data_IF_465604755021
#
_entry.id   IF_465604755021
#
_cell.length_a   1.000
_cell.length_b   1.000
_cell.length_c   1.000
_cell.angle_alpha   90.00
_cell.angle_beta   90.00
_cell.angle_gamma   90.00
#
_symmetry.space_group_name_H-M   'P 1'
#
loop_
_entity.id
_entity.type
_entity.pdbx_description
1 polymer ?
#
# COMPACT_ATOMS: atom_id res chain seq x y z
N UNK A 1 90.94 4.85 15.79
CA UNK A 1 91.15 5.70 16.62
C UNK A 1 90.15 6.28 16.75
N UNK A 2 89.28 6.66 18.10
CA UNK A 2 88.26 7.79 18.37
C UNK A 2 87.23 7.67 17.39
N UNK A 3 85.90 7.03 17.12
CA UNK A 3 84.84 7.35 18.66
C UNK A 3 84.30 8.77 18.66
N UNK A 4 83.06 8.88 18.59
CA UNK A 4 81.77 9.67 19.06
C UNK A 4 81.38 10.96 17.74
N UNK A 5 80.49 10.50 17.53
CA UNK A 5 78.97 10.92 17.30
C UNK A 5 77.95 10.30 16.89
N UNK A 6 77.78 9.45 18.00
CA UNK A 6 76.40 8.68 18.01
C UNK A 6 75.38 9.47 19.21
N UNK A 7 74.77 10.36 18.72
CA UNK A 7 74.05 11.20 19.07
C UNK A 7 72.91 11.61 18.41
N UNK A 8 71.93 10.96 18.59
CA UNK A 8 70.55 11.37 18.11
C UNK A 8 70.01 11.26 16.73
N UNK A 9 69.43 9.97 16.19
CA UNK A 9 68.59 9.50 16.12
C UNK A 9 67.82 8.58 16.06
N UNK A 10 66.91 9.03 17.23
CA UNK A 10 66.19 7.88 17.23
C UNK A 10 64.95 8.23 16.72
N UNK A 11 64.90 7.36 15.66
CA UNK A 11 63.48 7.23 14.50
C UNK A 11 62.27 7.18 15.44
N UNK A 12 61.56 8.23 15.54
CA UNK A 12 60.65 8.47 16.72
C UNK A 12 59.25 7.26 15.72
N UNK A 13 59.23 6.32 15.97
CA UNK A 13 58.44 5.24 14.80
C UNK A 13 56.96 5.47 15.60
N UNK A 14 56.51 6.61 16.18
CA UNK A 14 54.98 6.90 16.40
C UNK A 14 54.47 7.62 15.65
N UNK A 15 55.23 8.10 14.46
CA UNK A 15 54.99 9.38 13.36
C UNK A 15 54.42 8.38 12.44
N UNK A 16 54.76 6.67 12.08
CA UNK A 16 54.34 6.51 11.01
C UNK A 16 53.12 5.54 11.15
N UNK A 17 52.78 5.33 12.35
CA UNK A 17 51.19 4.65 13.00
C UNK A 17 49.99 5.27 13.23
N UNK A 18 50.05 6.87 12.81
CA UNK A 18 48.85 7.66 13.22
C UNK A 18 47.90 8.29 11.28
N UNK A 19 47.46 7.26 10.94
CA UNK A 19 47.21 6.81 9.72
C UNK A 19 46.40 5.94 9.35
N UNK A 20 45.77 5.17 9.93
CA UNK A 20 44.94 4.22 9.86
C UNK A 20 43.34 5.31 10.40
N UNK A 21 42.33 5.40 9.46
CA UNK A 21 40.83 5.65 9.96
C UNK A 21 40.71 4.96 11.16
N UNK A 22 40.29 5.78 12.00
CA UNK A 22 39.41 5.96 12.61
C UNK A 22 37.65 6.68 12.37
N UNK A 23 37.82 5.98 11.06
CA UNK A 23 36.40 5.91 10.28
C UNK A 23 35.14 4.99 11.48
N UNK A 24 34.72 5.45 12.41
CA UNK A 24 33.98 4.87 13.19
C UNK A 24 33.16 4.08 11.69
N UNK A 25 33.28 2.82 11.83
CA UNK A 25 32.08 1.41 11.01
C UNK A 25 30.86 1.78 11.67
N UNK A 26 30.50 2.79 12.06
CA UNK A 26 28.77 2.54 11.65
C UNK A 26 28.61 1.74 10.65
N UNK A 27 28.67 0.66 10.70
CA UNK A 27 27.83 -0.38 10.21
C UNK A 27 26.78 -0.29 10.09
N UNK A 28 26.21 0.29 8.72
CA UNK A 28 24.94 1.02 8.34
C UNK A 28 23.73 -0.31 7.87
N UNK A 29 23.24 -0.67 9.18
CA UNK A 29 22.52 -1.37 9.71
C UNK A 29 21.73 -1.16 8.52
N UNK A 30 21.78 -0.04 8.12
CA UNK A 30 20.67 -0.07 7.00
C UNK A 30 20.75 -0.61 5.36
N UNK A 31 21.58 -1.56 5.52
CA UNK A 31 21.55 -1.98 4.35
C UNK A 31 21.55 -3.81 4.31
N UNK A 32 21.39 -4.33 5.64
CA UNK A 32 21.33 -5.72 5.81
C UNK A 32 20.36 -6.43 4.86
N UNK A 33 20.32 -7.75 4.61
CA UNK A 33 19.19 -8.47 4.15
C UNK A 33 17.74 -8.45 4.97
N UNK A 34 18.08 -8.26 6.08
CA UNK A 34 17.10 -7.90 6.88
C UNK A 34 16.25 -7.44 7.61
N UNK A 35 16.96 -6.28 7.49
CA UNK A 35 16.43 -5.20 6.91
C UNK A 35 15.87 -4.27 6.56
N UNK A 36 16.39 -4.92 4.89
CA UNK A 36 15.51 -4.56 3.86
C UNK A 36 14.17 -5.67 3.75
N UNK A 37 14.15 -6.96 4.30
CA UNK A 37 12.96 -8.00 4.55
C UNK A 37 12.35 -7.54 5.61
N UNK A 38 12.78 -6.73 6.84
CA UNK A 38 11.89 -6.37 7.88
C UNK A 38 11.07 -4.95 7.12
N UNK A 39 11.81 -4.42 6.29
CA UNK A 39 10.81 -3.29 5.68
C UNK A 39 9.74 -3.13 4.53
N UNK A 40 9.90 -4.34 4.41
CA UNK A 40 9.42 -4.69 3.43
C UNK A 40 8.02 -5.39 3.89
N UNK A 41 8.41 -6.16 4.60
CA UNK A 41 7.63 -6.99 5.66
C UNK A 41 6.17 -5.99 6.33
N UNK A 42 6.88 -4.70 6.62
CA UNK A 42 6.29 -3.48 7.42
C UNK A 42 5.04 -3.15 6.27
N UNK A 43 5.86 -2.40 4.91
CA UNK A 43 4.84 -2.32 4.06
C UNK A 43 4.13 -3.00 3.83
N UNK A 44 3.51 -4.41 3.62
CA UNK A 44 2.92 -5.24 3.38
C UNK A 44 1.93 -5.21 4.39
N UNK A 45 2.44 -5.00 5.69
CA UNK A 45 1.21 -4.86 6.60
C UNK A 45 0.44 -3.51 6.70
N UNK A 46 1.44 -2.52 6.57
CA UNK A 46 0.63 -1.44 6.01
C UNK A 46 -0.37 -1.44 5.13
N UNK A 47 -0.48 -1.73 4.18
CA UNK A 47 -0.64 -1.64 3.16
C UNK A 47 -2.05 -2.66 3.45
N UNK A 48 -2.52 -3.88 4.11
CA UNK A 48 -2.74 -4.57 4.62
C UNK A 48 -4.43 -3.88 5.39
N UNK A 49 -3.31 -2.94 6.39
CA UNK A 49 -4.08 -2.45 7.28
C UNK A 49 -5.00 -1.41 6.38
N UNK A 50 -4.69 -0.63 5.54
CA UNK A 50 -5.12 0.69 4.50
C UNK A 50 -6.07 0.14 3.91
N UNK A 51 -6.11 -1.04 3.56
CA UNK A 51 -7.54 -2.01 2.83
C UNK A 51 -8.50 -2.10 3.36
N UNK A 52 -8.05 -2.56 5.23
CA UNK A 52 -9.05 -2.90 6.11
C UNK A 52 -9.76 -1.97 5.80
N UNK A 53 -8.93 -0.57 6.56
CA UNK A 53 -9.47 0.45 6.22
C UNK A 53 -10.45 1.12 5.75
N UNK A 54 -10.31 1.03 4.40
CA UNK A 54 -10.94 1.18 3.62
C UNK A 54 -11.97 0.55 2.83
N UNK A 55 -12.01 -0.90 3.13
CA UNK A 55 -13.02 -1.71 3.16
C UNK A 55 -14.60 -1.07 4.45
N UNK A 56 -14.18 -1.07 5.55
CA UNK A 56 -14.67 -0.47 6.68
C UNK A 56 -15.21 0.63 6.23
N UNK A 57 -14.84 1.57 5.94
CA UNK A 57 -15.59 2.93 5.00
C UNK A 57 -16.30 2.69 4.42
N UNK A 58 -16.26 2.07 3.27
CA UNK A 58 -17.01 1.70 2.27
C UNK A 58 -18.42 0.85 2.47
N UNK A 59 -18.24 -0.09 3.65
CA UNK A 59 -19.43 -0.57 4.79
C UNK A 59 -20.11 0.50 5.19
N UNK A 60 -19.83 1.70 6.13
CA UNK A 60 -20.06 2.35 6.62
C UNK A 60 -20.80 3.41 5.73
N UNK A 61 -20.07 3.51 4.57
CA UNK A 61 -20.71 4.56 3.94
C UNK A 61 -22.29 4.24 2.85
N UNK A 62 -21.64 3.36 2.64
CA UNK A 62 -22.92 1.80 2.30
C UNK A 62 -23.89 1.46 3.06
N UNK A 63 -23.73 2.00 4.03
CA UNK A 63 -24.82 1.82 5.17
C UNK A 63 -25.58 3.13 5.08
N UNK A 64 -24.83 4.24 5.61
CA UNK A 64 -25.85 5.82 5.13
C UNK A 64 -26.67 5.34 4.01
N UNK A 65 -25.54 5.53 2.73
CA UNK A 65 -26.80 5.69 1.99
C UNK A 65 -27.53 4.60 1.70
N UNK A 66 -28.14 3.34 2.35
CA UNK A 66 -28.99 2.81 2.31
C UNK A 66 -30.09 3.43 2.53
N UNK A 67 -29.96 4.10 4.25
CA UNK A 67 -30.79 4.98 4.76
C UNK A 67 -31.05 5.86 4.28
N UNK A 68 -30.24 6.37 3.73
CA UNK A 68 -30.42 8.58 3.25
C UNK A 68 -30.76 8.43 1.92
N UNK A 69 -30.58 7.08 0.82
CA UNK A 69 -30.98 6.90 -0.54
C UNK A 69 -30.65 8.41 -1.23
N UNK A 70 -29.80 9.40 -0.70
CA UNK A 70 -29.07 10.89 -1.31
C UNK A 70 -28.10 10.46 -1.98
N UNK A 71 -28.25 12.06 -3.10
CA UNK A 71 -26.77 11.72 -4.09
C UNK A 71 -25.62 11.91 -3.53
N UNK A 72 -25.59 12.50 -2.10
CA UNK A 72 -24.05 12.75 -1.74
C UNK A 72 -23.16 12.05 -0.77
N UNK A 73 -23.98 10.99 -0.29
CA UNK A 73 -23.66 9.87 0.13
C UNK A 73 -23.42 8.52 -1.00
N UNK A 74 -24.11 8.41 -2.03
CA UNK A 74 -23.72 7.71 -3.55
C UNK A 74 -22.25 8.15 -3.72
N UNK A 75 -21.97 9.78 -3.81
CA UNK A 75 -20.93 10.21 -4.11
C UNK A 75 -19.91 9.78 -3.41
N UNK A 76 -19.99 9.64 -2.30
CA UNK A 76 -19.06 9.24 -0.88
C UNK A 76 -18.75 7.79 -1.21
N UNK A 77 -19.73 6.95 -1.49
CA UNK A 77 -19.08 5.29 -1.82
C UNK A 77 -19.13 4.96 -3.07
N UNK A 78 -19.07 6.13 -3.91
CA UNK A 78 -18.98 5.50 -4.93
C UNK A 78 -17.33 6.02 -5.46
N UNK A 79 -17.00 7.19 -4.38
CA UNK A 79 -15.51 7.60 -4.27
C UNK A 79 -14.30 6.77 -3.72
N UNK A 80 -14.94 6.58 -2.60
CA UNK A 80 -14.41 4.78 -1.77
C UNK A 80 -14.00 3.51 -2.31
N UNK A 81 -15.25 3.46 -3.54
CA UNK A 81 -14.66 2.35 -3.90
C UNK A 81 -14.10 2.22 -5.60
N UNK A 82 -13.92 3.18 -5.77
CA UNK A 82 -13.12 4.08 -6.93
C UNK A 82 -11.45 3.93 -6.48
N UNK A 83 -11.29 4.80 -4.89
CA UNK A 83 -10.17 4.36 -4.41
C UNK A 83 -9.64 3.22 -3.86
N UNK A 84 -10.12 2.23 -3.58
CA UNK A 84 -10.24 0.96 -3.70
C UNK A 84 -9.92 0.03 -4.75
N UNK A 85 -10.37 0.38 -5.86
CA UNK A 85 -9.99 0.07 -7.62
C UNK A 85 -8.56 0.55 -7.94
N UNK A 86 -8.10 1.52 -7.59
CA UNK A 86 -6.82 2.24 -7.90
C UNK A 86 -5.75 1.74 -7.33
N UNK A 87 -6.22 1.29 -5.54
CA UNK A 87 -5.24 0.71 -4.88
C UNK A 87 -5.27 -0.60 -4.78
N UNK A 88 -5.76 -1.13 -5.59
CA UNK A 88 -6.01 -2.93 -5.90
C UNK A 88 -4.92 -2.94 -7.62
N UNK A 89 -5.58 -1.99 -7.91
CA UNK A 89 -5.02 -2.05 -9.66
C UNK A 89 -3.35 -1.63 -9.41
N UNK A 90 -2.63 -0.49 -8.65
CA UNK A 90 -1.24 -0.27 -8.35
C UNK A 90 -0.67 -1.18 -7.43
N UNK A 91 -1.81 -1.85 -7.11
CA UNK A 91 -0.79 -2.96 -6.76
C UNK A 91 -0.56 -4.82 -7.31
N UNK A 92 -1.28 -4.68 -8.18
CA UNK A 92 -1.17 -5.79 -9.27
C UNK A 92 -0.05 -5.89 -9.73
N UNK A 93 0.59 -4.13 -10.16
CA UNK A 93 1.47 -3.63 -10.88
C UNK A 93 2.70 -4.10 -10.33
N UNK A 94 2.55 -3.89 -8.52
CA UNK A 94 3.99 -3.98 -7.73
C UNK A 94 4.36 -5.51 -7.65
N UNK A 95 3.23 -6.16 -7.60
CA UNK A 95 3.10 -8.01 -7.65
C UNK A 95 3.25 -8.38 -9.13
N UNK A 96 4.24 -7.46 -9.82
CA UNK A 96 4.50 -8.31 -11.02
C UNK A 96 5.60 -9.37 -11.38
N UNK A 97 6.31 -10.11 -10.18
CA UNK A 97 7.57 -10.76 -10.46
C UNK A 97 7.02 -12.68 -9.98
N UNK A 98 5.54 -12.65 -9.93
CA UNK A 98 5.61 -14.13 -10.10
C UNK A 98 4.20 -15.09 -10.04
N UNK A 99 2.88 -14.31 -10.45
CA UNK A 99 1.47 -14.94 -10.83
C UNK A 99 0.47 -14.37 -12.26
N UNK A 100 0.52 -15.64 -12.48
CA UNK A 100 -0.51 -15.80 -13.99
C UNK A 100 -1.43 -14.97 -14.39
N UNK A 101 -1.42 -14.97 -15.76
CA UNK A 101 -2.21 -14.15 -16.61
C UNK A 101 -3.86 -14.46 -16.55
N UNK A 102 -3.84 -15.68 -15.66
CA UNK A 102 -5.56 -16.43 -15.59
C UNK A 102 -6.28 -15.30 -14.70
N UNK A 103 -5.11 -14.81 -13.32
CA UNK A 103 -6.08 -13.81 -12.31
C UNK A 103 -6.41 -12.46 -12.61
N UNK A 104 -5.40 -12.29 -13.22
CA UNK A 104 -5.54 -10.77 -13.86
C UNK A 104 -6.98 -10.59 -14.49
N UNK A 105 -7.39 -11.45 -15.51
CA UNK A 105 -8.48 -11.61 -16.03
C UNK A 105 -9.83 -11.43 -15.87
N UNK A 106 -9.86 -11.58 -14.23
CA UNK A 106 -10.93 -11.75 -13.28
C UNK A 106 -11.01 -10.86 -12.40
N UNK A 107 -10.08 -10.27 -11.76
CA UNK A 107 -9.73 -8.58 -12.13
C UNK A 107 -10.76 -7.65 -12.55
N UNK A 108 -10.40 -7.92 -13.61
CA UNK A 108 -10.67 -6.59 -14.66
C UNK A 108 -12.19 -7.15 -14.60
N UNK A 109 -12.32 -8.66 -14.72
CA UNK A 109 -14.06 -8.31 -14.74
C UNK A 109 -14.64 -8.20 -13.67
N UNK A 110 -14.73 -8.55 -12.06
CA UNK A 110 -15.04 -7.99 -11.41
C UNK A 110 -15.16 -6.08 -11.43
N UNK A 111 -14.18 -5.53 -11.50
CA UNK A 111 -14.25 -3.88 -11.51
C UNK A 111 -15.09 -3.66 -12.83
N UNK A 112 -15.40 -4.38 -14.02
CA UNK A 112 -16.24 -3.75 -14.94
C UNK A 112 -17.83 -4.05 -14.45
N UNK A 113 -17.81 -5.00 -14.05
CA UNK A 113 -19.13 -5.25 -12.72
C UNK A 113 -19.61 -3.89 -11.72
N UNK A 114 -18.50 -3.75 -11.00
CA UNK A 114 -18.63 -3.05 -10.26
C UNK A 114 -19.11 -1.85 -10.60
N UNK A 115 -18.29 -1.44 -11.65
CA UNK A 115 -18.98 -0.11 -12.26
C UNK A 115 -20.79 -0.18 -13.01
N UNK A 116 -20.68 -1.52 -13.67
CA UNK A 116 -22.34 -1.19 -13.90
C UNK A 116 -23.30 -1.32 -13.17
N UNK A 117 -22.56 -1.59 -11.74
CA UNK A 117 -23.95 -1.92 -10.34
C UNK A 117 -23.59 -0.15 -10.05
N UNK A 118 -22.37 0.73 -9.81
CA UNK A 118 -22.71 2.01 -9.54
C UNK A 118 -23.60 2.68 -10.35
N UNK A 119 -23.50 2.64 -12.19
CA UNK A 119 -24.39 3.05 -13.01
C UNK A 119 -25.68 2.76 -13.00
N UNK A 120 -25.81 1.78 -11.91
CA UNK A 120 -27.40 1.16 -11.76
C UNK A 120 -27.71 1.79 -10.45
N UNK A 121 -26.94 1.87 -9.27
CA UNK A 121 -27.47 2.48 -8.41
C UNK A 121 -27.77 3.78 -8.56
N UNK A 122 -26.68 4.80 -9.58
CA UNK A 122 -26.95 6.21 -9.68
C UNK A 122 -28.25 6.59 -10.26
N UNK A 123 -28.43 5.73 -11.36
CA UNK A 123 -29.92 5.86 -11.92
C UNK A 123 -31.28 5.64 -10.84
N UNK A 124 -31.20 4.87 -9.93
CA UNK A 124 -32.41 3.99 -9.17
C UNK A 124 -32.47 5.39 -8.36
N UNK A 125 -30.93 6.37 -7.65
CA UNK A 125 -31.21 7.15 -6.70
C UNK A 125 -31.88 8.34 -7.66
N UNK A 126 -31.69 8.60 -8.95
CA UNK A 126 -31.89 10.19 -10.12
C UNK A 126 -33.21 9.85 -10.17
N UNK A 127 -33.75 8.41 -9.90
CA UNK A 127 -35.14 8.06 -10.15
C UNK A 127 -36.33 8.84 -9.36
N UNK A 128 -37.72 9.75 -9.50
CA UNK A 128 -38.50 10.48 -9.14
C UNK A 128 -38.88 9.51 -7.96
N UNK A 129 -39.70 8.29 -7.92
CA UNK A 129 -39.61 7.49 -6.97
C UNK A 129 -38.78 6.62 -6.47
N UNK A 130 -38.47 7.44 -5.32
CA UNK A 130 -36.79 6.31 -4.96
C UNK A 130 -37.66 4.75 -4.70
N UNK A 131 -37.38 4.07 -5.16
CA UNK A 131 -36.84 2.07 -4.64
C UNK A 131 -36.34 2.09 -3.89
N UNK A 132 -36.27 2.20 -2.37
CA UNK A 132 -35.25 1.81 -1.38
C UNK A 132 -34.76 0.45 -1.38
N UNK A 133 -35.92 -0.49 -1.53
CA UNK A 133 -35.57 -1.91 -1.62
C UNK A 133 -34.60 -2.00 -2.75
N UNK A 134 -35.05 -1.64 -3.91
CA UNK A 134 -33.92 -1.99 -5.10
C UNK A 134 -32.63 -0.96 -4.40
N UNK A 135 -32.58 -0.25 -4.09
CA UNK A 135 -31.29 0.84 -3.65
C UNK A 135 -30.37 0.07 -2.63
N UNK A 136 -30.97 -0.83 -1.73
CA UNK A 136 -30.61 -1.63 -0.57
C UNK A 136 -30.10 -2.22 -1.48
N UNK A 137 -30.69 -3.50 -2.20
CA UNK A 137 -29.96 -4.89 -3.05
C UNK A 137 -29.03 -4.41 -3.56
N UNK A 138 -28.96 -3.18 -4.33
CA UNK A 138 -27.98 -2.87 -5.15
C UNK A 138 -26.45 -2.62 -4.41
N UNK A 139 -26.39 -1.45 -3.30
CA UNK A 139 -25.61 -1.17 -2.26
C UNK A 139 -24.84 -2.72 -1.31
N UNK A 140 -25.77 -3.49 -1.19
CA UNK A 140 -25.66 -4.73 -0.37
C UNK A 140 -24.36 -5.98 -1.46
N UNK A 141 -25.21 -5.42 -3.03
CA UNK A 141 -24.24 -6.43 -4.50
C UNK A 141 -23.04 -5.87 -3.80
N UNK A 142 -22.73 -4.49 -4.24
CA UNK A 142 -21.75 -3.66 -4.22
C UNK A 142 -20.62 -4.20 -3.02
N UNK A 143 -21.35 -4.02 -1.87
CA UNK A 143 -20.51 -4.79 -0.75
C UNK A 143 -19.75 -5.74 -0.89
N UNK A 144 -20.31 -6.95 -1.47
CA UNK A 144 -20.43 -8.21 -1.61
C UNK A 144 -19.11 -8.55 -3.03
N UNK A 145 -18.70 -7.36 -4.18
CA UNK A 145 -17.82 -7.29 -5.38
C UNK A 145 -17.02 -6.93 -4.62
N UNK A 146 -17.08 -6.01 -3.58
CA UNK A 146 -15.70 -5.54 -3.36
C UNK A 146 -14.95 -6.44 -2.05
N UNK A 147 -15.64 -7.66 -1.68
CA UNK A 147 -14.86 -8.89 -0.96
C UNK A 147 -14.38 -9.11 -2.15
N UNK A 148 -15.05 -10.16 -2.70
CA UNK A 148 -14.76 -10.48 -4.30
C UNK A 148 -13.19 -9.92 -4.70
N UNK A 149 -12.89 -8.74 -4.52
CA UNK A 149 -12.06 -7.78 -5.46
C UNK A 149 -10.65 -8.28 -3.97
N UNK A 150 -10.66 -8.63 -2.73
CA UNK A 150 -10.20 -8.63 -1.85
C UNK A 150 -9.64 -10.46 -1.26
N UNK A 151 -10.15 -10.74 -1.96
CA UNK A 151 -10.39 -12.53 -1.96
C UNK A 151 -9.34 -13.17 -2.15
#
# INVERSE_FOLDING_TARGET
MRVQERRNREMNLNSLLMTSQDASMKVAVSSSPFAAMLEEEKEIKRYSYELDELKRQIYDAGNMLEKSANMKDFQKFRDLIRSLTDKLVKDAYRIRIVSSYMRRGREYQVVSKINEELDSLYRLIMSEQKNHIAIANKVMRLKGLVLDLMS
#
